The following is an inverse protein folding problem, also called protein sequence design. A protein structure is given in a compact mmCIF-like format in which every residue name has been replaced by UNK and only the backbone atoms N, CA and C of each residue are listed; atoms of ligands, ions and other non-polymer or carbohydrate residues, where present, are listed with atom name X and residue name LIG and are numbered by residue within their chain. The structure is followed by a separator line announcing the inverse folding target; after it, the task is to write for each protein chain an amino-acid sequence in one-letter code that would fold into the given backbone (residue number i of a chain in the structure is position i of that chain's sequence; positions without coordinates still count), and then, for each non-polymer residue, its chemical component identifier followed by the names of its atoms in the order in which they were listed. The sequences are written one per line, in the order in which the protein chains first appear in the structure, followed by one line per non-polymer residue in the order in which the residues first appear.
data_IF_795861574226
#
_entry.id   IF_795861574226
#
_cell.length_a   1.000
_cell.length_b   1.000
_cell.length_c   1.000
_cell.angle_alpha   90.00
_cell.angle_beta   90.00
_cell.angle_gamma   90.00
#
_symmetry.space_group_name_H-M   'P 1'
#
loop_
_entity.id
_entity.type
_entity.pdbx_description
1 polymer ?
#
# COMPACT_ATOMS: atom_id res chain seq x y z
N UNK A 1 1.02 -19.64 -4.77
CA UNK A 1 0.46 -20.41 -3.67
C UNK A 1 1.57 -20.27 -2.68
N UNK A 2 1.27 -19.44 -1.58
CA UNK A 2 2.42 -19.30 -0.57
C UNK A 2 3.08 -20.44 -0.13
N UNK A 3 3.91 -20.66 0.48
CA UNK A 3 4.80 -21.72 1.02
C UNK A 3 4.54 -22.04 2.49
N UNK A 4 4.33 -23.06 2.82
CA UNK A 4 3.81 -23.70 4.33
C UNK A 4 5.26 -22.97 5.06
N UNK A 5 6.66 -23.18 4.30
CA UNK A 5 8.15 -22.54 5.19
C UNK A 5 8.03 -21.19 5.23
N UNK A 6 6.61 -20.30 4.81
CA UNK A 6 6.88 -19.03 4.59
C UNK A 6 5.88 -18.55 5.41
N UNK A 7 4.59 -19.70 6.02
CA UNK A 7 3.78 -19.13 6.69
C UNK A 7 3.99 -19.08 8.47
N UNK A 8 5.24 -20.18 8.11
CA UNK A 8 5.71 -20.62 9.61
C UNK A 8 6.88 -19.38 10.04
N UNK A 9 7.52 -18.88 9.18
CA UNK A 9 8.48 -17.88 9.57
C UNK A 9 7.63 -16.73 9.75
N UNK A 10 6.78 -16.76 9.00
CA UNK A 10 5.97 -15.45 9.38
C UNK A 10 5.28 -15.24 10.77
N UNK A 11 4.85 -16.65 10.91
CA UNK A 11 4.21 -17.00 12.72
C UNK A 11 5.26 -16.70 13.86
N UNK A 12 6.36 -17.22 13.41
CA UNK A 12 7.65 -17.04 14.24
C UNK A 12 7.71 -15.38 14.79
N UNK A 13 7.70 -14.93 12.91
CA UNK A 13 7.89 -13.21 13.47
C UNK A 13 6.89 -12.67 14.79
N UNK A 14 5.85 -12.95 14.15
CA UNK A 14 4.61 -12.67 14.68
C UNK A 14 4.80 -13.33 16.33
N UNK A 15 5.26 -13.89 16.82
CA UNK A 15 5.48 -14.90 18.02
C UNK A 15 7.16 -13.98 19.23
N UNK A 16 7.78 -13.64 17.98
CA UNK A 16 9.29 -12.84 18.41
C UNK A 16 8.97 -11.57 18.83
N UNK A 17 7.76 -10.78 18.26
CA UNK A 17 7.17 -9.41 18.11
C UNK A 17 6.29 -9.42 19.73
N UNK A 18 5.78 -10.77 20.12
CA UNK A 18 4.56 -10.48 21.42
C UNK A 18 5.51 -10.56 22.27
N UNK A 19 6.59 -11.62 22.20
CA UNK A 19 7.71 -12.05 23.36
C UNK A 19 8.50 -10.47 23.10
N UNK A 20 8.81 -9.74 22.77
CA UNK A 20 9.76 -8.63 22.73
C UNK A 20 9.11 -7.72 23.40
N UNK A 21 7.60 -7.34 23.50
CA UNK A 21 6.62 -6.54 24.06
C UNK A 21 6.66 -6.99 25.48
N UNK A 22 6.56 -8.25 25.29
CA UNK A 22 5.80 -9.01 27.11
C UNK A 22 7.00 -8.56 27.90
N UNK A 23 8.13 -8.99 27.58
CA UNK A 23 9.35 -8.69 28.31
C UNK A 23 10.21 -7.47 28.19
N UNK A 24 9.33 -6.26 27.56
CA UNK A 24 10.41 -5.18 28.06
C UNK A 24 9.28 -4.10 28.48
N UNK A 25 7.86 -4.15 28.23
CA UNK A 25 6.65 -3.51 28.55
C UNK A 25 6.09 -4.02 29.71
N UNK A 26 5.43 -3.01 30.75
CA UNK A 26 4.54 -3.71 31.98
C UNK A 26 3.06 -4.76 31.08
N UNK A 27 2.84 -6.00 32.11
CA UNK A 27 1.96 -6.52 32.08
C UNK A 27 0.48 -6.09 31.57
N UNK A 28 -0.24 -5.73 30.26
CA UNK A 28 -0.95 -5.79 29.91
C UNK A 28 -1.26 -4.18 29.14
N UNK A 29 -0.17 -3.43 29.10
CA UNK A 29 0.10 -1.88 29.07
C UNK A 29 0.86 -2.34 27.57
N UNK A 30 0.55 -3.14 26.75
CA UNK A 30 1.21 -3.19 25.22
C UNK A 30 0.09 -2.72 24.05
N UNK A 31 -0.12 -2.31 23.39
CA UNK A 31 -1.22 -1.84 22.23
C UNK A 31 -0.33 -2.36 21.24
N UNK A 32 -0.18 -3.29 20.94
CA UNK A 32 0.04 -3.77 19.50
C UNK A 32 -1.01 -4.03 18.08
N UNK A 33 -0.81 -2.89 16.98
CA UNK A 33 -1.30 -2.73 16.05
C UNK A 33 -1.26 -3.39 14.72
N UNK A 34 0.23 -3.91 14.83
CA UNK A 34 0.52 -4.54 13.48
C UNK A 34 1.90 -5.04 13.77
N UNK A 35 1.89 -6.50 12.51
CA UNK A 35 3.18 -7.17 12.76
C UNK A 35 3.51 -7.62 11.58
N UNK A 36 4.69 -6.24 10.82
CA UNK A 36 5.32 -6.58 9.76
C UNK A 36 6.03 -8.08 10.14
N UNK A 37 5.84 -8.58 8.89
CA UNK A 37 6.86 -10.46 8.77
C UNK A 37 6.81 -10.86 7.08
N UNK A 38 6.99 -9.69 5.69
CA UNK A 38 6.90 -9.73 4.53
C UNK A 38 8.46 -8.57 4.16
N UNK A 39 8.51 -7.55 4.64
CA UNK A 39 9.46 -6.80 4.13
C UNK A 39 10.65 -6.54 5.07
N UNK A 40 9.86 -5.87 6.29
CA UNK A 40 10.77 -6.17 7.59
C UNK A 40 10.42 -6.89 8.56
N UNK A 41 11.27 -6.79 9.83
CA UNK A 41 10.91 -7.76 11.04
C UNK A 41 10.52 -6.38 11.88
N UNK A 42 9.14 -6.44 12.42
CA UNK A 42 9.14 -5.68 13.22
C UNK A 42 7.58 -5.40 13.45
N UNK A 43 7.06 -4.34 14.53
CA UNK A 43 5.91 -4.02 14.14
C UNK A 43 5.75 -2.49 15.08
N UNK A 44 4.37 -2.33 14.90
CA UNK A 44 3.65 -1.27 14.88
C UNK A 44 2.88 -1.01 16.14
N UNK A 45 3.50 -0.53 17.20
CA UNK A 45 2.69 -0.52 18.76
C UNK A 45 2.76 1.14 18.80
N UNK A 46 1.28 1.39 20.40
CA UNK A 46 1.03 2.73 20.69
C UNK A 46 1.58 2.46 22.14
N UNK A 47 2.88 3.54 22.29
CA UNK A 47 3.25 3.67 23.17
C UNK A 47 3.53 5.04 24.10
N UNK A 48 3.75 4.78 24.93
CA UNK A 48 4.05 6.49 25.87
C UNK A 48 5.97 6.45 25.70
N UNK A 49 5.91 7.87 25.43
CA UNK A 49 7.69 7.99 25.73
C UNK A 49 8.27 7.07 26.47
N UNK A 50 8.21 6.95 27.56
CA UNK A 50 8.73 5.63 28.49
C UNK A 50 8.89 4.34 28.17
N UNK A 51 7.71 4.23 27.63
CA UNK A 51 7.52 2.73 27.09
C UNK A 51 8.43 2.62 25.75
N UNK A 52 8.60 3.46 24.70
CA UNK A 52 9.24 3.56 24.03
C UNK A 52 10.90 3.53 24.18
N UNK A 53 11.37 4.50 25.02
CA UNK A 53 12.66 4.51 25.48
C UNK A 53 12.93 3.15 25.86
N UNK A 54 12.45 2.21 26.97
CA UNK A 54 12.33 0.61 27.08
C UNK A 54 12.80 -0.52 26.07
N UNK A 55 11.62 0.43 24.76
CA UNK A 55 11.45 -0.87 23.77
C UNK A 55 13.08 -0.30 22.88
N UNK A 56 13.55 1.14 23.14
CA UNK A 56 15.05 1.38 22.47
C UNK A 56 16.11 1.07 23.01
N UNK A 57 15.78 0.70 24.39
CA UNK A 57 16.96 0.08 25.08
C UNK A 57 17.20 -1.96 25.03
N UNK A 58 15.97 -2.40 24.49
CA UNK A 58 15.64 -4.01 24.54
C UNK A 58 16.72 -4.45 23.55
N UNK A 59 17.17 -5.59 23.65
CA UNK A 59 18.31 -6.29 22.88
C UNK A 59 17.83 -6.92 21.76
N UNK A 60 16.58 -6.62 21.50
CA UNK A 60 15.92 -7.52 20.06
C UNK A 60 15.51 -6.23 19.16
N UNK A 61 15.68 -5.35 19.70
CA UNK A 61 15.27 -3.93 19.11
C UNK A 61 16.39 -3.05 18.11
N UNK A 62 16.23 -2.79 17.14
CA UNK A 62 17.20 -2.67 16.19
C UNK A 62 16.95 -0.67 16.66
N UNK A 63 15.59 -0.40 16.34
CA UNK A 63 15.83 0.99 15.93
C UNK A 63 14.26 1.25 16.43
N UNK A 64 13.96 2.11 17.17
CA UNK A 64 12.48 2.55 17.35
C UNK A 64 12.18 4.42 16.83
N UNK A 65 11.57 4.48 16.01
CA UNK A 65 10.53 5.86 15.09
C UNK A 65 9.40 5.46 15.24
N UNK A 66 9.30 7.03 15.92
CA UNK A 66 8.28 7.81 15.83
C UNK A 66 7.48 7.73 14.48
N UNK A 67 5.93 7.27 14.58
CA UNK A 67 5.10 7.24 13.81
C UNK A 67 5.10 9.31 12.88
N UNK A 68 5.14 9.17 11.49
CA UNK A 68 5.33 10.45 10.75
C UNK A 68 3.82 10.73 10.02
N UNK A 69 3.47 11.85 10.03
CA UNK A 69 2.34 11.94 8.98
C UNK A 69 3.05 12.91 7.87
N UNK A 70 3.03 12.33 6.62
CA UNK A 70 3.41 13.17 5.82
C UNK A 70 2.16 13.79 4.86
N UNK A 71 2.66 15.01 4.32
CA UNK A 71 1.67 16.06 3.69
C UNK A 71 1.15 15.50 2.15
N UNK A 72 0.57 15.11 1.03
CA UNK A 72 0.36 15.06 0.50
C UNK A 72 0.58 16.00 -0.86
N UNK A 73 1.52 15.62 -2.10
CA UNK A 73 2.20 16.55 -2.70
C UNK A 73 1.87 16.40 -4.53
N UNK A 74 0.71 16.28 -5.08
CA UNK A 74 0.57 16.12 -6.56
C UNK A 74 0.09 17.34 -7.03
N UNK A 75 0.31 18.10 -6.99
CA UNK A 75 -0.69 19.42 -7.92
C UNK A 75 -0.06 19.83 -9.41
N UNK A 76 1.34 19.77 -9.57
CA UNK A 76 1.96 19.61 -10.82
C UNK A 76 3.22 18.91 -11.35
N UNK A 77 3.13 17.34 -11.11
CA UNK A 77 4.12 16.52 -11.28
C UNK A 77 4.58 16.10 -13.05
N UNK A 78 3.25 16.39 -14.05
CA UNK A 78 3.60 16.23 -15.30
C UNK A 78 4.49 17.53 -16.05
N UNK A 79 4.24 18.52 -15.52
CA UNK A 79 4.83 20.10 -15.78
C UNK A 79 6.19 19.98 -14.76
N UNK A 80 6.72 19.94 -14.07
CA UNK A 80 7.64 19.36 -13.16
C UNK A 80 8.75 18.51 -13.50
N UNK A 81 8.38 17.41 -14.48
CA UNK A 81 8.98 16.39 -15.02
C UNK A 81 9.36 16.77 -16.41
N UNK A 82 8.91 17.78 -17.00
CA UNK A 82 8.79 18.23 -18.27
C UNK A 82 8.06 16.92 -19.26
N UNK A 83 7.18 16.41 -18.72
CA UNK A 83 6.06 15.50 -20.05
C UNK A 83 5.72 16.17 -20.59
N UNK A 84 5.62 16.65 -21.99
CA UNK A 84 5.34 16.95 -22.40
C UNK A 84 4.20 16.17 -23.38
N UNK A 85 3.06 16.85 -24.36
CA UNK A 85 1.99 15.67 -24.67
C UNK A 85 2.56 14.58 -25.60
N UNK A 86 3.39 15.44 -26.28
CA UNK A 86 4.90 15.28 -27.25
C UNK A 86 5.30 13.65 -27.36
N UNK A 87 6.06 13.62 -25.93
CA UNK A 87 6.59 12.35 -25.63
C UNK A 87 6.54 11.12 -26.09
N UNK A 88 4.45 10.39 -25.85
CA UNK A 88 4.44 9.58 -25.97
C UNK A 88 4.36 9.00 -27.89
N UNK A 89 4.20 10.33 -28.33
CA UNK A 89 3.97 10.49 -29.71
C UNK A 89 5.41 10.15 -30.56
N UNK A 90 6.44 10.66 -30.07
CA UNK A 90 7.80 10.98 -30.04
C UNK A 90 8.36 8.98 -29.99
N UNK A 91 7.43 8.33 -28.77
CA UNK A 91 8.30 7.12 -28.21
C UNK A 91 7.34 5.73 -28.78
N UNK A 92 6.32 6.23 -29.40
CA UNK A 92 5.94 5.03 -30.63
C UNK A 92 4.34 5.26 -30.41
N UNK A 93 3.51 6.14 -30.49
CA UNK A 93 2.12 6.28 -30.59
C UNK A 93 1.93 6.32 -28.83
N UNK A 94 0.70 6.62 -28.81
CA UNK A 94 -0.62 7.26 -27.44
C UNK A 94 -1.17 5.45 -27.07
N UNK A 95 -1.43 4.66 -28.37
CA UNK A 95 -2.79 3.75 -28.45
C UNK A 95 -2.24 2.80 -27.40
N UNK A 96 -0.71 2.39 -27.27
CA UNK A 96 -0.53 1.31 -25.96
C UNK A 96 0.86 2.00 -25.67
N UNK A 97 0.50 2.91 -25.23
CA UNK A 97 1.49 3.67 -24.40
C UNK A 97 1.01 2.97 -22.38
N UNK A 98 2.33 2.58 -22.09
CA UNK A 98 1.95 1.95 -20.69
C UNK A 98 1.41 0.79 -20.70
N UNK A 99 0.48 0.16 -21.77
CA UNK A 99 0.33 -1.38 -22.20
C UNK A 99 1.05 -2.47 -21.79
N UNK A 100 0.68 -2.95 -20.74
CA UNK A 100 1.12 -4.14 -20.06
C UNK A 100 1.94 -3.65 -18.45
N UNK A 101 1.95 -2.53 -18.15
CA UNK A 101 2.33 -2.12 -16.96
C UNK A 101 1.76 -1.68 -16.04
N UNK A 102 1.70 -2.25 -14.52
CA UNK A 102 0.87 -1.88 -13.43
C UNK A 102 1.85 -1.00 -12.69
N UNK A 103 1.01 0.09 -12.21
CA UNK A 103 1.24 1.32 -11.26
C UNK A 103 0.66 0.94 -10.29
N UNK A 104 1.13 0.67 -8.95
CA UNK A 104 1.09 0.75 -7.61
C UNK A 104 1.14 2.38 -6.84
N UNK A 105 -0.04 2.56 -6.62
CA UNK A 105 -0.31 4.24 -5.51
C UNK A 105 -0.77 3.87 -4.68
N UNK A 106 0.27 4.19 -3.24
CA UNK A 106 -0.55 4.50 -2.05
C UNK A 106 -0.50 5.77 -1.78
N UNK A 107 -1.97 5.94 -1.61
CA UNK A 107 -2.47 6.73 -1.49
C UNK A 107 -4.16 7.24 -0.86
N UNK A 108 -4.37 8.42 -0.60
CA UNK A 108 -5.70 8.79 0.56
C UNK A 108 -6.66 7.58 -0.10
N UNK A 109 -6.82 7.62 -1.60
CA UNK A 109 -8.01 6.83 -2.10
C UNK A 109 -8.11 7.19 -3.54
N UNK A 110 -9.11 6.33 -4.29
CA UNK A 110 -9.43 6.47 -5.41
C UNK A 110 -11.46 6.73 -5.74
N UNK A 111 -11.35 7.55 -6.50
CA UNK A 111 -13.00 7.72 -7.12
C UNK A 111 -12.92 7.16 -8.44
N UNK A 112 -13.29 5.72 -7.94
CA UNK A 112 -13.52 4.79 -9.40
C UNK A 112 -14.63 4.93 -10.30
N UNK A 113 -15.11 6.02 -10.50
CA UNK A 113 -16.22 7.05 -11.50
C UNK A 113 -15.95 7.71 -11.86
N UNK A 114 -14.63 8.29 -11.33
CA UNK A 114 -13.95 9.78 -12.26
C UNK A 114 -13.68 9.01 -13.93
N UNK A 115 -13.81 9.79 -15.06
CA UNK A 115 -13.91 9.18 -16.10
C UNK A 115 -12.58 8.80 -16.26
N UNK A 116 -11.30 9.18 -16.26
CA UNK A 116 -9.67 9.02 -16.08
C UNK A 116 -9.61 7.52 -15.81
N UNK A 117 -10.57 6.94 -15.52
CA UNK A 117 -11.21 5.38 -15.18
C UNK A 117 -11.25 4.21 -15.58
N UNK A 118 -12.17 5.08 -16.31
CA UNK A 118 -12.93 4.54 -17.35
C UNK A 118 -12.59 3.15 -18.22
N UNK A 119 -12.80 2.05 -18.11
CA UNK A 119 -12.19 0.87 -19.00
C UNK A 119 -12.85 0.91 -20.71
N UNK A 120 -12.19 1.23 -21.62
CA UNK A 120 -12.78 1.40 -22.97
C UNK A 120 -12.44 -0.08 -23.12
N UNK A 121 -13.28 -0.60 -23.67
CA UNK A 121 -13.82 -2.08 -23.90
C UNK A 121 -13.95 -2.18 -25.87
N UNK A 122 -13.69 -0.93 -26.37
CA UNK A 122 -13.14 -1.21 -27.88
C UNK A 122 -11.69 -1.06 -28.19
N UNK A 123 -11.13 -0.93 -27.36
CA UNK A 123 -9.34 -0.72 -27.03
C UNK A 123 -8.92 -1.38 -25.90
N UNK A 124 -9.26 -2.95 -26.19
CA UNK A 124 -8.63 -3.60 -25.11
C UNK A 124 -7.21 -3.50 -25.14
N UNK A 125 -6.57 -3.92 -23.84
CA UNK A 125 -5.16 -4.46 -23.29
C UNK A 125 -4.65 -5.40 -24.52
N UNK A 126 -3.61 -5.20 -25.54
CA UNK A 126 -2.91 -5.84 -26.07
C UNK A 126 -2.01 -7.16 -24.98
N UNK A 127 -2.26 -6.50 -24.20
CA UNK A 127 -0.69 -7.10 -22.92
C UNK A 127 -1.72 -7.75 -22.48
N UNK A 128 -1.12 -9.31 -22.10
CA UNK A 128 -1.41 -10.04 -21.25
C UNK A 128 -1.11 -9.89 -19.62
N UNK A 129 -2.04 -9.01 -18.59
CA UNK A 129 -1.31 -9.00 -17.71
C UNK A 129 -1.50 -10.11 -16.08
N UNK A 130 -1.21 -11.47 -17.24
CA UNK A 130 -1.73 -12.65 -16.24
C UNK A 130 -0.85 -12.69 -14.94
N UNK A 131 0.57 -12.29 -15.28
CA UNK A 131 1.61 -12.15 -14.03
C UNK A 131 1.11 -11.36 -12.84
N UNK A 132 0.18 -10.66 -12.79
CA UNK A 132 -0.31 -9.72 -11.91
C UNK A 132 -1.32 -10.31 -11.32
N UNK A 133 -1.35 -10.93 -9.77
CA UNK A 133 -2.61 -11.11 -9.33
C UNK A 133 -2.57 -10.80 -7.51
N UNK A 134 -3.58 -9.79 -7.73
CA UNK A 134 -4.11 -9.03 -6.48
C UNK A 134 -5.53 -8.63 -6.35
N UNK A 135 -6.13 -8.89 -5.23
CA UNK A 135 -7.29 -9.03 -4.88
C UNK A 135 -7.95 -7.42 -5.56
N UNK A 136 -9.46 -6.99 -5.55
CA UNK A 136 -10.08 -6.28 -5.48
C UNK A 136 -11.04 -6.00 -3.98
N UNK A 137 -10.60 -5.62 -3.57
CA UNK A 137 -11.14 -4.96 -1.97
C UNK A 137 -12.01 -4.23 -2.21
N UNK A 138 -13.16 -4.80 -1.85
CA UNK A 138 -14.39 -3.68 -2.05
C UNK A 138 -15.24 -3.18 -0.39
N UNK A 139 -15.18 -1.91 -0.74
CA UNK A 139 -16.01 -0.87 0.30
C UNK A 139 -16.82 0.04 0.59
N UNK A 140 -17.36 0.96 1.03
CA UNK A 140 -18.66 1.70 1.24
C UNK A 140 -18.33 2.34 -0.31
N UNK A 141 -17.56 2.98 -0.70
CA UNK A 141 -17.52 4.08 -1.77
C UNK A 141 -16.65 3.30 -2.76
N UNK A 142 -16.23 2.15 -2.83
CA UNK A 142 -15.76 1.16 -3.70
C UNK A 142 -16.62 -0.25 -3.81
N UNK A 143 -17.49 -0.26 -4.78
CA UNK A 143 -18.29 -1.14 -5.13
C UNK A 143 -17.66 -2.66 -5.75
N UNK A 144 -18.03 -3.85 -5.88
CA UNK A 144 -17.64 -4.90 -6.65
C UNK A 144 -17.11 -4.73 -7.86
N UNK A 145 -17.65 -3.96 -9.02
CA UNK A 145 -17.67 -3.47 -10.43
C UNK A 145 -16.73 -2.31 -10.77
N UNK A 146 -15.76 -2.01 -9.58
CA UNK A 146 -14.76 -0.52 -9.51
C UNK A 146 -13.30 -0.91 -10.13
N UNK A 147 -13.16 -2.42 -9.97
CA UNK A 147 -11.69 -2.98 -10.65
C UNK A 147 -12.73 -3.53 -12.00
N UNK A 148 -12.31 -2.74 -13.42
CA UNK A 148 -12.65 -2.90 -14.65
C UNK A 148 -11.76 -3.14 -15.72
N UNK A 149 -10.73 -2.98 -15.26
CA UNK A 149 -9.60 -3.84 -16.19
C UNK A 149 -8.58 -2.29 -16.53
N UNK A 150 -9.13 -0.91 -15.89
CA UNK A 150 -8.12 -0.01 -15.76
C UNK A 150 -8.05 -0.10 -14.21
N UNK A 151 -8.78 -0.20 -13.14
CA UNK A 151 -8.70 -0.20 -12.49
C UNK A 151 -8.23 -2.06 -11.84
N UNK A 152 -7.52 -2.42 -11.74
CA UNK A 152 -7.13 -4.24 -11.70
C UNK A 152 -6.82 -4.83 -10.35
N UNK A 153 -6.53 -3.83 -9.24
CA UNK A 153 -6.63 -4.02 -7.51
C UNK A 153 -6.68 -2.90 -7.00
N UNK A 154 -7.45 -3.57 -5.96
CA UNK A 154 -7.35 -2.03 -4.65
C UNK A 154 -7.25 -3.10 -3.19
N UNK A 155 -6.75 -2.09 -2.57
CA UNK A 155 -6.38 -2.78 -1.14
C UNK A 155 -6.72 -1.55 -0.23
N UNK A 156 -7.11 -1.68 0.93
CA UNK A 156 -7.78 -0.99 2.24
C UNK A 156 -7.14 -1.37 3.07
N UNK A 157 -5.56 -0.38 3.31
CA UNK A 157 -4.44 -1.21 4.92
C UNK A 157 -5.18 0.42 5.31
N UNK A 158 -5.99 -0.30 6.80
CA UNK A 158 -6.50 0.59 8.23
C UNK A 158 -7.68 -0.25 8.42
N UNK A 159 -7.95 -1.28 8.93
CA UNK A 159 -8.82 -1.53 10.20
C UNK A 159 -9.08 -0.80 11.22
N UNK A 160 -7.73 -0.97 11.71
CA UNK A 160 -7.31 -0.50 13.69
C UNK A 160 -6.99 1.04 13.73
N UNK A 161 -6.48 1.43 12.44
CA UNK A 161 -5.72 3.03 13.05
C UNK A 161 -6.77 4.04 13.43
N UNK A 162 -7.86 3.55 13.43
CA UNK A 162 -9.32 4.26 13.97
C UNK A 162 -9.30 5.45 14.46
N UNK A 163 -8.13 5.69 15.16
CA UNK A 163 -8.26 6.85 16.73
C UNK A 163 -6.96 7.89 16.44
N UNK A 164 -5.92 7.38 15.43
CA UNK A 164 -5.19 8.24 15.62
C UNK A 164 -4.33 8.82 14.40
N UNK A 165 -4.97 7.71 12.68
CA UNK A 165 -4.19 8.34 11.82
C UNK A 165 -5.73 8.86 10.68
N UNK A 166 -5.67 9.85 10.59
CA UNK A 166 -6.92 10.26 9.56
C UNK A 166 -6.14 10.50 8.24
N UNK A 167 -5.67 8.93 7.87
CA UNK A 167 -5.01 8.60 6.89
C UNK A 167 -5.67 7.64 6.20
N UNK A 168 -6.40 7.00 5.24
CA UNK A 168 -6.52 6.13 4.66
C UNK A 168 -5.70 5.74 3.72
N UNK A 169 -4.55 4.68 3.84
CA UNK A 169 -3.70 4.62 2.91
C UNK A 169 -4.37 3.19 1.99
N UNK A 170 -5.19 3.89 1.03
CA UNK A 170 -5.55 3.03 -0.25
C UNK A 170 -4.74 2.78 -1.12
N UNK A 171 -4.00 1.34 -1.43
CA UNK A 171 -3.22 1.03 -2.21
C UNK A 171 -3.93 0.74 -3.54
N UNK A 172 -3.56 1.56 -4.72
CA UNK A 172 -4.54 1.13 -5.85
C UNK A 172 -3.28 1.13 -6.96
N UNK A 173 -3.69 -0.08 -7.70
CA UNK A 173 -2.60 -0.36 -9.05
C UNK A 173 -3.87 0.00 -9.98
N UNK A 174 -3.13 1.03 -10.35
CA UNK A 174 -3.73 1.29 -12.31
C UNK A 174 -2.59 1.05 -13.20
N UNK A 175 -3.73 0.85 -13.98
CA UNK A 175 -3.15 0.93 -15.67
C UNK A 175 -2.93 2.25 -16.58
N UNK A 176 -1.81 2.58 -16.46
CA UNK A 176 -1.99 4.36 -17.01
C UNK A 176 -2.08 4.10 -18.43
N UNK A 177 -3.13 3.97 -19.21
CA UNK A 177 -3.75 5.23 -20.54
C UNK A 177 -3.78 5.99 -19.99
N UNK A 178 -2.77 7.46 -20.31
CA UNK A 178 -2.65 9.03 -20.38
C UNK A 178 -3.47 9.57 -21.54
N UNK A 179 -4.78 9.69 -21.35
CA UNK A 179 -5.51 10.66 -22.62
C UNK A 179 -4.97 12.18 -22.03
#
# INVERSE_FOLDING_TARGET
MISEVFMDHAKRLVDSHDQVLQRTLDRGSDNKLYSFKHVLNGFFVHTTPSQAKKLQHAPEVKLVEGDRRTKVMTTYSPQFLGLHETMWTQEGDDRNAGDGIVIGFIDMGINPFHPSFTYDMLNHLTSNISHFSAACEVGPQFPSFSCNGKIVSTRFFISELKRSLRLMLRSIFLHQRMQ
#
